data_IF_499883817629
#
_entry.id   IF_499883817629
#
_cell.length_a   1.000
_cell.length_b   1.000
_cell.length_c   1.000
_cell.angle_alpha   90.00
_cell.angle_beta   90.00
_cell.angle_gamma   90.00
#
_symmetry.space_group_name_H-M   'P 1'
#
loop_
_entity.id
_entity.type
_entity.pdbx_description
1 polymer ?
#
# COMPACT_ATOMS: atom_id res chain seq x y z
N UNK A 1 -8.20 -44.24 -80.64
CA UNK A 1 -7.33 -43.09 -80.20
C UNK A 1 -7.99 -41.84 -80.38
N UNK A 2 -7.99 -40.42 -80.27
CA UNK A 2 -7.35 -39.77 -78.67
C UNK A 2 -7.92 -38.45 -78.62
N UNK A 3 -8.18 -38.38 -77.29
CA UNK A 3 -7.77 -36.56 -77.01
C UNK A 3 -7.98 -35.37 -77.80
N UNK A 4 -8.36 -34.64 -77.65
CA UNK A 4 -8.83 -33.96 -76.45
C UNK A 4 -9.33 -32.44 -76.77
N UNK A 5 -10.16 -31.79 -75.22
CA UNK A 5 -11.06 -30.77 -75.34
C UNK A 5 -9.74 -29.25 -75.64
N UNK A 6 -11.14 -28.45 -75.44
CA UNK A 6 -11.83 -27.58 -74.27
C UNK A 6 -12.91 -26.84 -73.83
N UNK A 7 -13.83 -26.49 -73.08
CA UNK A 7 -14.94 -25.93 -72.68
C UNK A 7 -14.41 -24.30 -72.49
N UNK A 8 -15.85 -23.85 -72.39
CA UNK A 8 -16.67 -23.55 -71.50
C UNK A 8 -17.97 -22.82 -71.63
N UNK A 9 -19.19 -22.99 -70.82
CA UNK A 9 -19.97 -22.22 -71.01
C UNK A 9 -21.59 -22.74 -70.57
N UNK A 10 -21.60 -23.33 -69.73
CA UNK A 10 -22.51 -24.03 -69.52
C UNK A 10 -23.28 -22.76 -68.54
N UNK A 11 -24.45 -22.57 -68.45
CA UNK A 11 -25.41 -23.15 -66.87
C UNK A 11 -27.09 -22.43 -67.18
N UNK A 12 -27.72 -23.47 -67.64
CA UNK A 12 -29.21 -23.13 -68.31
C UNK A 12 -30.34 -22.47 -66.65
N UNK A 13 -31.36 -21.85 -66.85
CA UNK A 13 -31.94 -21.79 -65.42
C UNK A 13 -33.31 -21.26 -66.11
N UNK A 14 -34.18 -22.15 -66.67
CA UNK A 14 -35.68 -21.87 -67.32
C UNK A 14 -36.35 -21.65 -65.68
N UNK A 15 -37.57 -20.60 -66.13
CA UNK A 15 -38.74 -20.59 -65.51
C UNK A 15 -39.11 -21.09 -63.82
N UNK A 16 -40.05 -20.41 -63.66
CA UNK A 16 -41.28 -20.71 -63.32
C UNK A 16 -41.76 -20.16 -61.75
N UNK A 17 -43.10 -19.16 -61.68
CA UNK A 17 -44.12 -18.98 -61.27
C UNK A 17 -44.22 -18.69 -58.96
N UNK A 18 -45.05 -17.47 -59.04
CA UNK A 18 -46.15 -17.83 -58.18
C UNK A 18 -45.78 -17.75 -56.29
N UNK A 19 -46.01 -16.67 -56.02
CA UNK A 19 -47.38 -17.28 -54.72
C UNK A 19 -46.90 -17.18 -53.57
N UNK A 20 -47.13 -16.16 -52.43
CA UNK A 20 -47.26 -15.87 -51.58
C UNK A 20 -46.38 -16.16 -50.78
N UNK A 21 -46.06 -15.62 -48.86
CA UNK A 21 -45.66 -15.49 -48.07
C UNK A 21 -45.43 -13.77 -47.31
N UNK A 22 -46.52 -13.44 -46.51
CA UNK A 22 -46.20 -12.52 -45.45
C UNK A 22 -44.97 -11.58 -44.39
N UNK A 23 -45.48 -10.51 -44.28
CA UNK A 23 -45.18 -9.42 -43.72
C UNK A 23 -43.95 -10.37 -42.34
N UNK A 24 -42.98 -8.80 -42.02
CA UNK A 24 -43.47 -7.87 -41.45
C UNK A 24 -42.15 -6.31 -41.43
N UNK A 25 -42.47 -5.29 -40.36
CA UNK A 25 -41.70 -4.61 -39.30
C UNK A 25 -40.63 -3.87 -39.60
N UNK A 26 -40.90 -2.43 -39.01
CA UNK A 26 -39.75 -1.73 -37.98
C UNK A 26 -38.65 -1.03 -38.82
N UNK A 27 -38.24 0.07 -37.89
CA UNK A 27 -37.14 1.39 -37.54
C UNK A 27 -37.02 2.47 -38.31
N UNK A 28 -38.33 3.35 -37.62
CA UNK A 28 -37.73 4.73 -37.44
C UNK A 28 -37.58 4.61 -36.47
N UNK A 29 -35.52 4.93 -36.22
CA UNK A 29 -35.04 4.52 -34.90
C UNK A 29 -35.63 6.44 -34.17
N UNK A 30 -36.10 6.18 -33.41
CA UNK A 30 -36.14 6.98 -31.93
C UNK A 30 -34.86 6.88 -30.86
N UNK A 31 -34.31 7.53 -31.27
CA UNK A 31 -32.85 8.29 -30.43
C UNK A 31 -33.01 8.18 -29.11
N UNK A 32 -33.43 7.21 -28.06
CA UNK A 32 -34.14 7.40 -26.61
C UNK A 32 -32.44 7.76 -26.05
N UNK A 33 -33.24 9.17 -25.14
CA UNK A 33 -32.08 9.88 -24.62
C UNK A 33 -31.07 9.17 -23.78
N UNK A 34 -30.00 8.68 -23.64
CA UNK A 34 -29.01 7.67 -22.60
C UNK A 34 -29.57 7.80 -20.94
N UNK A 35 -30.28 6.18 -20.89
CA UNK A 35 -31.23 6.66 -19.47
C UNK A 35 -30.36 6.02 -18.78
N UNK A 36 -30.71 6.94 -17.26
CA UNK A 36 -29.36 7.33 -16.71
C UNK A 36 -28.42 6.29 -15.63
N UNK A 37 -26.89 7.01 -15.40
CA UNK A 37 -26.38 6.08 -14.42
C UNK A 37 -26.10 6.76 -13.26
N UNK A 38 -26.38 7.98 -13.42
CA UNK A 38 -26.03 8.89 -12.32
C UNK A 38 -25.52 9.08 -11.06
N UNK A 39 -26.86 7.93 -10.68
CA UNK A 39 -27.33 7.69 -9.31
C UNK A 39 -26.62 7.10 -7.72
N UNK A 40 -25.78 5.78 -9.23
CA UNK A 40 -25.22 5.26 -8.24
C UNK A 40 -23.68 5.89 -7.42
N UNK A 41 -23.20 5.88 -9.20
CA UNK A 41 -22.01 7.23 -9.01
C UNK A 41 -21.66 8.22 -7.50
N UNK A 42 -22.63 9.04 -7.48
CA UNK A 42 -22.97 9.78 -6.21
C UNK A 42 -22.86 9.30 -4.57
N UNK A 43 -23.73 7.95 -5.03
CA UNK A 43 -23.29 7.09 -3.29
C UNK A 43 -22.21 6.90 -2.83
N UNK A 44 -21.19 6.09 -4.36
CA UNK A 44 -20.37 5.66 -3.55
C UNK A 44 -19.03 6.37 -3.31
N UNK A 45 -19.45 8.13 -3.83
CA UNK A 45 -18.82 9.24 -3.87
C UNK A 45 -18.79 9.35 -2.75
N UNK A 46 -20.18 9.44 -1.69
CA UNK A 46 -20.59 9.70 -0.47
C UNK A 46 -20.02 8.98 0.64
N UNK A 47 -19.81 7.40 0.37
CA UNK A 47 -19.06 6.56 1.18
C UNK A 47 -17.43 6.68 1.18
N UNK A 48 -17.15 7.04 0.23
CA UNK A 48 -15.50 7.28 -0.11
C UNK A 48 -15.12 8.24 0.79
N UNK A 49 -15.98 9.69 0.58
CA UNK A 49 -15.43 10.61 1.22
C UNK A 49 -15.73 10.46 3.15
N UNK A 50 -17.23 9.84 3.36
CA UNK A 50 -17.36 9.76 5.08
C UNK A 50 -16.17 8.66 5.38
N UNK A 51 -15.80 7.70 4.67
CA UNK A 51 -15.13 6.47 4.88
C UNK A 51 -13.39 7.28 5.56
N UNK A 52 -13.09 8.22 4.61
CA UNK A 52 -12.06 8.99 4.16
C UNK A 52 -11.57 10.01 5.40
N UNK A 53 -12.50 10.88 5.82
CA UNK A 53 -12.60 11.47 6.62
C UNK A 53 -12.96 10.89 8.30
N UNK A 54 -13.32 9.65 8.41
CA UNK A 54 -13.58 8.49 9.32
C UNK A 54 -12.33 8.34 9.63
N UNK A 55 -11.21 8.08 8.49
CA UNK A 55 -10.21 7.63 8.53
C UNK A 55 -8.92 8.96 9.58
N UNK A 56 -9.62 10.15 9.01
CA UNK A 56 -8.70 11.10 8.94
C UNK A 56 -9.17 11.90 11.15
N UNK A 57 -10.34 11.35 11.70
CA UNK A 57 -10.82 11.67 12.23
C UNK A 57 -10.43 10.38 13.73
N UNK A 58 -9.74 8.91 12.89
CA UNK A 58 -9.39 8.01 13.56
C UNK A 58 -7.67 8.57 14.31
N UNK A 59 -7.06 9.49 13.03
CA UNK A 59 -5.50 9.32 13.18
C UNK A 59 -6.06 10.84 13.95
N UNK A 60 -6.64 11.51 14.09
CA UNK A 60 -6.16 12.71 14.99
C UNK A 60 -6.77 12.55 16.83
N UNK A 61 -7.95 11.21 16.47
CA UNK A 61 -8.11 10.85 18.09
C UNK A 61 -6.75 10.58 18.34
N UNK A 62 -6.70 9.39 17.72
CA UNK A 62 -5.13 8.58 18.22
C UNK A 62 -4.17 9.26 18.51
N UNK A 63 -3.82 10.42 17.92
CA UNK A 63 -2.55 11.36 17.97
C UNK A 63 -3.14 12.52 19.20
N UNK A 64 -4.16 12.44 19.81
CA UNK A 64 -4.56 13.12 20.94
C UNK A 64 -4.18 12.52 22.40
N UNK A 65 -4.40 11.31 22.17
CA UNK A 65 -3.82 10.42 23.26
C UNK A 65 -2.46 10.71 23.74
N UNK A 66 -1.67 10.84 22.59
CA UNK A 66 -0.33 11.42 22.83
C UNK A 66 -0.03 12.59 22.89
N UNK A 67 -0.76 13.56 22.82
CA UNK A 67 -0.88 14.41 23.42
C UNK A 67 -0.41 14.93 24.75
N UNK A 68 -0.72 14.24 25.92
CA UNK A 68 -0.25 13.89 27.49
C UNK A 68 1.21 13.33 27.59
N UNK A 69 1.36 12.02 26.45
CA UNK A 69 3.04 12.11 26.23
C UNK A 69 3.76 13.08 26.06
N UNK A 70 3.97 14.35 25.67
CA UNK A 70 4.53 15.25 25.55
C UNK A 70 4.82 16.09 26.93
N UNK A 71 4.22 16.18 27.58
CA UNK A 71 4.33 16.83 29.16
C UNK A 71 5.16 15.81 30.62
N UNK A 72 5.93 14.41 29.79
CA UNK A 72 6.76 13.83 30.35
C UNK A 72 7.94 13.77 29.74
N UNK A 73 8.79 14.86 30.48
CA UNK A 73 10.52 15.33 30.53
C UNK A 73 11.27 13.94 31.01
N UNK A 74 10.98 14.15 32.52
CA UNK A 74 11.91 13.23 32.77
C UNK A 74 12.12 11.65 32.70
N UNK A 75 11.32 11.16 32.07
CA UNK A 75 11.40 10.11 31.52
C UNK A 75 12.28 9.73 30.11
N UNK A 76 12.27 10.71 29.40
CA UNK A 76 12.96 11.01 28.09
C UNK A 76 14.63 11.41 28.26
N UNK A 77 14.53 11.74 29.31
CA UNK A 77 15.74 12.65 29.75
C UNK A 77 16.90 11.30 30.04
N UNK A 78 16.91 10.61 31.11
CA UNK A 78 17.28 9.20 31.13
C UNK A 78 17.79 8.19 29.73
N UNK A 79 16.67 8.20 29.25
CA UNK A 79 16.76 7.92 27.69
C UNK A 79 17.36 8.00 26.84
N UNK A 80 17.61 9.49 26.71
CA UNK A 80 18.41 10.15 25.86
C UNK A 80 19.73 10.09 26.18
N UNK A 81 20.14 10.16 27.57
CA UNK A 81 21.10 9.98 27.84
C UNK A 81 22.19 8.86 27.35
N UNK A 82 21.10 7.71 27.43
CA UNK A 82 21.58 6.52 27.09
C UNK A 82 21.62 6.04 25.96
N UNK A 83 20.94 6.44 24.74
CA UNK A 83 21.11 6.77 23.55
C UNK A 83 22.12 7.54 23.00
N UNK A 84 22.72 9.04 23.28
CA UNK A 84 23.66 9.69 23.11
C UNK A 84 24.91 9.13 23.42
N UNK A 85 25.00 8.35 24.52
CA UNK A 85 26.54 7.74 25.35
C UNK A 85 26.62 6.19 24.39
N UNK A 86 25.37 5.20 23.86
CA UNK A 86 25.70 4.07 23.02
C UNK A 86 26.37 4.34 22.24
N UNK A 87 27.27 3.43 21.98
CA UNK A 87 27.97 3.32 20.41
C UNK A 87 27.50 2.41 19.64
N UNK A 88 26.07 1.68 20.06
CA UNK A 88 25.37 0.50 19.07
C UNK A 88 24.25 1.57 18.70
N UNK A 89 23.48 2.51 19.64
CA UNK A 89 22.97 3.42 19.13
C UNK A 89 23.04 4.73 17.56
N UNK A 90 24.81 4.80 18.11
CA UNK A 90 25.36 5.87 16.98
C UNK A 90 25.41 4.56 15.86
N UNK A 91 25.86 3.46 16.05
CA UNK A 91 25.58 3.14 14.71
C UNK A 91 27.56 2.39 14.19
N UNK A 92 28.19 2.25 15.86
CA UNK A 92 29.43 2.57 15.46
C UNK A 92 29.69 0.89 16.06
N UNK A 93 28.75 0.37 16.14
CA UNK A 93 29.00 -1.33 16.81
C UNK A 93 28.53 -2.12 15.40
N UNK A 94 29.38 -3.43 15.40
CA UNK A 94 28.53 -4.29 14.30
C UNK A 94 27.29 -4.71 14.75
N UNK A 95 26.45 -4.73 14.06
CA UNK A 95 25.13 -5.55 14.38
C UNK A 95 24.75 -6.95 15.39
N UNK A 96 25.92 -7.61 15.39
CA UNK A 96 25.63 -8.89 16.31
C UNK A 96 26.07 -8.27 17.66
N UNK A 97 26.68 -7.14 17.94
CA UNK A 97 26.98 -7.00 19.34
C UNK A 97 25.51 -6.10 19.71
N UNK A 98 24.77 -5.45 19.02
CA UNK A 98 23.82 -4.68 19.20
C UNK A 98 22.54 -5.59 19.66
N UNK A 99 22.78 -6.96 19.08
CA UNK A 99 21.58 -7.64 19.82
C UNK A 99 22.63 -8.50 20.92
N UNK A 100 23.64 -8.16 21.53
CA UNK A 100 23.78 -8.54 22.68
C UNK A 100 24.20 -7.95 23.91
N UNK A 101 23.99 -6.49 23.55
CA UNK A 101 23.96 -5.68 24.28
C UNK A 101 22.32 -5.09 24.97
N UNK A 102 22.63 -4.13 25.88
CA UNK A 102 21.28 -3.54 26.83
C UNK A 102 21.56 -2.44 25.76
N UNK A 103 19.96 -1.34 26.31
CA UNK A 103 19.86 -0.09 25.72
C UNK A 103 20.91 0.59 26.15
N UNK A 104 21.60 0.40 27.65
CA UNK A 104 22.73 0.83 27.93
C UNK A 104 24.39 0.87 26.96
N UNK A 105 24.12 -0.06 26.24
CA UNK A 105 25.49 -0.91 25.07
C UNK A 105 26.41 -1.50 26.86
N UNK A 106 25.54 -2.13 27.85
CA UNK A 106 26.80 -3.11 28.35
C UNK A 106 25.98 -4.39 27.64
N UNK A 107 26.86 -5.58 28.01
CA UNK A 107 26.62 -6.83 27.60
C UNK A 107 25.51 -7.62 28.58
N UNK A 108 24.86 -8.31 27.99
CA UNK A 108 23.85 -8.90 28.42
C UNK A 108 24.03 -10.50 29.08
N UNK A 109 25.05 -10.76 28.87
CA UNK A 109 25.86 -11.77 29.51
C UNK A 109 26.19 -11.51 30.59
N UNK A 110 25.71 -12.19 31.72
CA UNK A 110 25.87 -12.12 33.47
C UNK A 110 27.40 -12.39 33.57
N UNK A 111 28.06 -11.34 34.45
CA UNK A 111 28.91 -11.89 35.37
C UNK A 111 28.31 -12.39 36.56
N UNK A 112 28.81 -13.36 37.29
CA UNK A 112 28.28 -14.19 37.99
C UNK A 112 28.28 -12.61 39.37
N UNK A 113 26.94 -12.57 39.80
CA UNK A 113 26.81 -11.71 41.44
C UNK A 113 26.08 -10.27 40.62
N UNK A 114 26.04 -10.18 39.42
CA UNK A 114 25.66 -8.51 39.14
C UNK A 114 23.75 -8.61 38.67
N UNK A 115 23.14 -8.45 40.32
CA UNK A 115 21.92 -8.32 40.05
C UNK A 115 20.78 -7.39 39.29
N UNK A 116 21.55 -6.66 38.05
CA UNK A 116 20.99 -6.42 36.81
C UNK A 116 20.01 -7.20 36.10
N UNK A 117 18.39 -6.97 36.54
CA UNK A 117 17.44 -7.36 35.57
C UNK A 117 17.62 -6.90 34.32
N UNK A 118 17.55 -7.45 33.22
CA UNK A 118 17.46 -6.81 31.71
C UNK A 118 16.09 -5.95 31.37
N UNK A 119 15.90 -5.30 32.19
CA UNK A 119 14.98 -4.42 31.91
C UNK A 119 14.72 -3.52 30.83
N UNK A 120 16.15 -3.24 30.18
CA UNK A 120 16.31 -2.20 29.57
C UNK A 120 16.55 -2.87 27.79
N UNK A 121 16.76 -4.26 27.54
CA UNK A 121 16.97 -4.92 26.29
C UNK A 121 15.97 -4.66 24.89
N UNK A 122 16.58 -3.90 24.24
CA UNK A 122 15.76 -2.90 23.23
C UNK A 122 16.68 -3.03 22.43
N UNK A 123 16.81 -4.22 21.22
CA UNK A 123 17.98 -3.86 20.24
C UNK A 123 16.88 -3.07 19.00
N UNK A 124 15.99 -3.35 18.33
CA UNK A 124 14.66 -2.42 17.76
C UNK A 124 15.10 -1.17 17.87
N UNK A 125 15.00 -0.80 19.32
CA UNK A 125 14.93 0.57 19.57
C UNK A 125 16.51 1.61 18.99
N UNK A 126 17.23 0.47 19.47
CA UNK A 126 18.73 0.70 19.32
C UNK A 126 19.03 1.01 17.92
N UNK A 127 18.16 -0.01 17.26
CA UNK A 127 18.65 -0.41 15.69
C UNK A 127 17.89 1.06 15.06
N UNK A 128 17.01 1.31 15.43
CA UNK A 128 15.66 2.81 15.07
C UNK A 128 16.74 4.12 15.03
N UNK A 129 17.80 4.38 16.03
CA UNK A 129 18.68 5.44 16.47
C UNK A 129 19.64 5.37 15.50
N UNK A 130 20.31 4.24 15.09
CA UNK A 130 21.26 3.73 14.37
C UNK A 130 21.52 4.33 13.26
N UNK A 131 20.05 3.78 12.43
CA UNK A 131 19.31 3.77 11.56
C UNK A 131 19.39 5.41 11.12
N UNK A 132 18.41 5.72 11.99
CA UNK A 132 18.31 7.79 12.19
C UNK A 132 19.38 8.24 12.02
N UNK A 133 20.64 7.96 12.61
CA UNK A 133 21.87 8.71 12.25
C UNK A 133 22.73 8.41 11.28
N UNK A 134 22.86 7.21 11.05
CA UNK A 134 23.07 7.16 9.57
C UNK A 134 22.44 7.09 8.48
N UNK A 135 21.47 7.29 8.52
CA UNK A 135 20.07 7.56 7.20
C UNK A 135 20.28 9.13 6.82
N UNK A 136 21.27 9.92 8.25
CA UNK A 136 20.48 11.23 7.93
C UNK A 136 19.49 11.98 8.30
N UNK A 137 18.78 11.31 9.03
CA UNK A 137 16.73 12.07 8.98
C UNK A 137 16.79 12.76 10.01
N UNK A 138 17.87 13.52 10.63
CA UNK A 138 17.76 14.33 11.33
C UNK A 138 17.74 15.34 10.48
N UNK A 139 16.59 16.31 11.09
CA UNK A 139 16.93 18.02 10.56
C UNK A 139 18.03 18.44 11.09
N UNK A 140 18.48 19.21 9.80
CA UNK A 140 19.37 20.05 9.58
C UNK A 140 21.09 19.37 10.13
N UNK A 141 21.44 19.61 8.75
CA UNK A 141 23.03 20.01 8.81
C UNK A 141 24.00 19.10 8.49
N UNK A 142 24.45 19.27 7.01
CA UNK A 142 26.19 18.46 6.88
C UNK A 142 27.00 19.08 8.20
N UNK A 143 27.88 18.08 7.99
CA UNK A 143 29.56 18.63 9.16
C UNK A 143 29.22 17.84 9.97
#
# INVERSE_FOLDING_TARGET
ENTANPAPGVIDGEARKDHSRTKPDEDLAETQPPHGHKREDGIVSVHCLVLWLGCIGLVVLSSGVFYRCRHYTDWFVDELFAVVRNADARGETPLKEVLSNDFWGNRLHFEEGQGWTHKSYRPLTILSYAAQIKWGWGWGGNT
#
